data_IF_765977356593
#
_entry.id   IF_765977356593
#
_cell.length_a   1.000
_cell.length_b   1.000
_cell.length_c   1.000
_cell.angle_alpha   90.00
_cell.angle_beta   90.00
_cell.angle_gamma   90.00
#
_symmetry.space_group_name_H-M   'P 1'
#
loop_
_entity.id
_entity.type
_entity.pdbx_description
1 polymer ?
#
# COMPACT_ATOMS: atom_id res chain seq x y z
N UNK A 1 32.32 -27.30 8.63
CA UNK A 1 31.87 -25.83 8.14
C UNK A 1 30.22 -25.62 7.84
N UNK A 2 29.03 -26.30 8.41
CA UNK A 2 27.49 -26.63 7.27
C UNK A 2 26.80 -25.54 8.32
N UNK A 3 27.21 -25.40 9.47
CA UNK A 3 25.94 -25.01 10.47
C UNK A 3 25.65 -23.42 10.33
N UNK A 4 26.42 -23.22 9.89
CA UNK A 4 26.69 -21.21 9.91
C UNK A 4 25.93 -20.51 8.85
N UNK A 5 25.39 -21.60 8.00
CA UNK A 5 24.45 -21.13 6.65
C UNK A 5 22.94 -20.62 7.27
N UNK A 6 22.30 -21.51 7.57
CA UNK A 6 20.88 -21.50 8.25
C UNK A 6 20.41 -20.56 9.19
N UNK A 7 20.83 -20.06 9.81
CA UNK A 7 21.21 -18.99 10.91
C UNK A 7 20.89 -17.44 9.83
N UNK A 8 21.38 -17.32 8.97
CA UNK A 8 21.02 -15.77 8.40
C UNK A 8 20.00 -15.44 7.91
N UNK A 9 18.91 -16.36 7.11
CA UNK A 9 17.36 -15.95 6.51
C UNK A 9 16.84 -15.48 7.78
N UNK A 10 16.69 -16.26 9.01
CA UNK A 10 16.20 -15.74 9.80
C UNK A 10 16.15 -14.43 10.54
N UNK A 11 17.26 -14.56 10.82
CA UNK A 11 17.82 -13.28 11.48
C UNK A 11 17.54 -12.06 10.35
N UNK A 12 17.71 -11.68 8.77
CA UNK A 12 17.07 -10.66 8.29
C UNK A 12 15.78 -10.72 8.36
N UNK A 13 15.01 -12.16 8.30
CA UNK A 13 13.20 -11.79 8.35
C UNK A 13 12.91 -11.26 9.80
N UNK A 14 13.81 -11.18 10.89
CA UNK A 14 13.58 -10.58 12.21
C UNK A 14 13.63 -8.99 12.22
N UNK A 15 14.80 -8.73 11.27
CA UNK A 15 14.86 -7.40 11.87
C UNK A 15 14.33 -6.78 10.52
N UNK A 16 14.05 -6.85 9.54
CA UNK A 16 12.63 -6.50 8.49
C UNK A 16 11.09 -5.65 9.05
N UNK A 17 10.93 -7.19 9.92
CA UNK A 17 9.17 -6.95 10.48
C UNK A 17 9.43 -5.51 11.98
N UNK A 18 10.72 -5.41 12.35
CA UNK A 18 10.95 -4.29 13.82
C UNK A 18 11.45 -3.35 12.74
N UNK A 19 12.48 -3.21 11.73
CA UNK A 19 12.40 -2.01 10.72
C UNK A 19 11.00 -1.61 10.49
N UNK A 20 10.15 -2.25 9.77
CA UNK A 20 9.05 -1.82 9.17
C UNK A 20 7.92 -1.33 10.39
N UNK A 21 8.19 -2.08 11.54
CA UNK A 21 7.68 -1.34 12.48
C UNK A 21 7.59 0.00 13.38
N UNK A 22 9.33 -0.13 13.27
CA UNK A 22 9.19 1.49 13.45
C UNK A 22 9.38 2.37 11.92
N UNK A 23 9.18 2.06 11.33
CA UNK A 23 8.86 3.13 10.08
C UNK A 23 7.40 3.48 10.31
N UNK A 24 6.72 2.32 9.95
CA UNK A 24 5.38 2.93 10.48
C UNK A 24 4.87 3.67 11.82
N UNK A 25 5.55 3.61 12.84
CA UNK A 25 5.45 4.42 14.38
C UNK A 25 5.98 5.95 13.92
N UNK A 26 7.04 5.90 12.88
CA UNK A 26 7.18 6.82 12.73
C UNK A 26 6.58 7.52 11.80
N UNK A 27 6.02 7.40 11.05
CA UNK A 27 5.84 7.48 10.04
C UNK A 27 3.81 7.70 10.71
N UNK A 28 3.36 7.05 11.51
CA UNK A 28 2.12 7.53 12.34
C UNK A 28 2.10 8.89 12.82
N UNK A 29 3.16 8.96 13.82
CA UNK A 29 3.34 10.21 14.72
C UNK A 29 4.02 11.24 13.63
N UNK A 30 4.47 11.58 12.42
CA UNK A 30 4.41 12.55 11.31
C UNK A 30 3.45 12.78 10.82
N UNK A 31 2.04 12.03 10.63
CA UNK A 31 1.35 12.15 10.04
C UNK A 31 0.37 12.67 10.99
N UNK A 32 0.03 12.32 12.36
CA UNK A 32 -0.82 12.71 13.58
C UNK A 32 0.30 14.57 13.99
N UNK A 33 1.09 14.64 13.68
CA UNK A 33 1.85 15.85 13.68
C UNK A 33 1.26 16.64 13.06
N UNK A 34 1.91 16.06 11.18
CA UNK A 34 0.72 17.36 10.64
C UNK A 34 -0.41 17.58 10.43
N UNK A 35 -1.34 16.71 10.91
CA UNK A 35 -2.49 17.29 10.92
C UNK A 35 -2.92 18.06 12.06
N UNK A 36 -2.44 17.71 13.67
CA UNK A 36 -2.67 18.43 14.53
C UNK A 36 -2.19 19.88 14.00
N UNK A 37 -1.09 20.30 13.47
CA UNK A 37 -0.22 21.39 13.25
C UNK A 37 -1.03 21.91 12.03
N UNK A 38 -1.78 21.86 11.45
CA UNK A 38 -2.63 22.11 10.68
C UNK A 38 -3.90 23.01 10.74
N UNK A 39 -4.96 23.16 9.98
CA UNK A 39 -5.98 23.67 10.42
C UNK A 39 -6.82 23.02 11.07
N UNK A 40 -6.56 21.81 11.38
CA UNK A 40 -7.63 20.92 12.17
C UNK A 40 -7.88 20.75 13.60
N UNK A 41 -6.19 21.35 13.85
CA UNK A 41 -5.85 21.57 14.99
C UNK A 41 -4.97 22.87 15.43
N UNK A 42 -3.79 22.63 15.77
CA UNK A 42 -3.47 23.70 16.30
C UNK A 42 -3.37 25.18 15.06
N UNK A 43 -3.53 25.16 14.07
CA UNK A 43 -3.83 26.58 13.17
C UNK A 43 -2.44 27.37 12.72
N UNK A 44 -1.15 26.14 13.15
CA UNK A 44 -0.01 27.06 13.07
C UNK A 44 0.53 26.52 11.63
N UNK A 45 0.17 25.26 10.44
CA UNK A 45 0.17 25.68 9.40
C UNK A 45 -0.75 25.64 8.69
N UNK A 46 -0.85 26.95 7.77
CA UNK A 46 -1.66 27.43 7.00
C UNK A 46 -1.73 27.00 5.54
N UNK A 47 -2.39 26.27 4.87
CA UNK A 47 -2.29 25.75 3.46
C UNK A 47 -2.75 27.15 2.81
N UNK A 48 -2.14 27.12 1.80
CA UNK A 48 -2.40 28.16 0.18
C UNK A 48 -3.22 27.97 -0.50
N UNK A 49 -4.55 27.95 0.15
CA UNK A 49 -5.98 27.52 -1.09
C UNK A 49 -6.89 28.19 -0.27
N UNK A 50 -8.19 27.70 -1.57
CA UNK A 50 -9.42 28.32 -1.41
C UNK A 50 -10.10 28.04 -0.04
N UNK A 51 -10.93 28.38 0.11
CA UNK A 51 -12.15 28.27 1.57
C UNK A 51 -12.51 26.60 0.78
N UNK A 52 -13.12 26.43 -0.11
CA UNK A 52 -13.74 24.96 -0.30
C UNK A 52 -12.57 23.78 -0.72
N UNK A 53 -11.42 24.30 -0.99
CA UNK A 53 -10.08 23.21 -1.00
C UNK A 53 -9.60 23.09 0.13
N UNK A 54 -9.43 24.40 1.00
CA UNK A 54 -9.25 23.81 2.93
C UNK A 54 -10.55 23.49 3.67
N UNK A 55 -11.77 23.16 3.31
CA UNK A 55 -12.37 22.13 4.21
C UNK A 55 -12.55 20.41 3.61
N UNK A 56 -11.57 20.77 2.77
CA UNK A 56 -11.18 19.31 2.15
C UNK A 56 -10.17 18.87 2.57
N UNK A 57 -8.95 19.84 2.56
CA UNK A 57 -8.10 19.25 3.62
C UNK A 57 -7.89 19.23 4.70
N UNK A 58 -9.60 19.83 5.54
CA UNK A 58 -9.50 19.75 6.80
C UNK A 58 -10.26 18.30 7.13
N UNK A 59 -10.65 17.92 6.09
CA UNK A 59 -11.44 16.50 6.43
C UNK A 59 -10.37 15.53 6.00
N UNK A 60 -9.48 15.38 4.98
CA UNK A 60 -7.84 15.02 4.98
C UNK A 60 -7.40 14.56 5.71
N UNK A 61 -6.75 15.78 6.63
CA UNK A 61 -6.14 15.99 7.90
C UNK A 61 -6.84 15.07 8.63
N UNK A 62 -8.89 15.32 9.21
CA UNK A 62 -9.22 14.08 9.67
C UNK A 62 -9.09 12.98 9.75
N UNK A 63 -9.36 12.14 8.37
CA UNK A 63 -9.36 11.07 8.08
C UNK A 63 -8.04 10.61 8.31
N UNK A 64 -6.57 11.52 7.50
CA UNK A 64 -5.25 11.26 8.61
C UNK A 64 -5.04 10.82 9.67
N UNK A 65 -5.18 11.44 10.76
CA UNK A 65 -5.37 11.58 12.08
C UNK A 65 -6.44 10.57 12.55
N UNK A 66 -7.64 10.42 12.34
CA UNK A 66 -8.54 9.40 13.47
C UNK A 66 -8.53 8.70 12.91
N UNK A 67 -8.32 8.32 11.40
CA UNK A 67 -8.61 6.86 10.60
C UNK A 67 -7.69 5.79 10.65
N UNK A 68 -6.33 7.09 9.55
CA UNK A 68 -5.37 6.39 9.00
C UNK A 68 -4.05 6.19 9.77
N UNK A 69 -4.13 7.36 11.00
CA UNK A 69 -2.71 7.05 12.09
C UNK A 69 -3.50 5.71 13.10
N UNK A 70 -4.61 5.99 13.45
CA UNK A 70 -4.77 4.31 14.80
C UNK A 70 -4.47 2.90 13.48
N UNK A 71 -4.59 2.94 12.34
CA UNK A 71 -4.40 2.05 11.57
C UNK A 71 -3.12 1.68 11.50
N UNK A 72 -2.49 2.83 11.44
CA UNK A 72 -0.49 2.64 11.00
C UNK A 72 0.00 2.23 12.50
N UNK A 73 -0.95 2.31 13.35
CA UNK A 73 -0.15 2.04 14.72
C UNK A 73 -0.56 1.01 14.95
N UNK A 74 -1.57 0.17 14.29
CA UNK A 74 -2.67 -1.52 14.48
C UNK A 74 -1.66 -1.64 13.54
N UNK A 75 -1.22 -1.52 12.92
CA UNK A 75 -0.30 -2.32 11.98
C UNK A 75 1.33 -2.27 12.38
N UNK A 76 1.91 -1.34 12.73
CA UNK A 76 3.15 -1.05 13.51
C UNK A 76 3.28 -2.32 14.59
N UNK A 77 2.17 -2.46 15.50
CA UNK A 77 1.47 -3.37 16.43
C UNK A 77 2.12 -4.86 15.89
N UNK A 78 1.30 -5.10 14.69
CA UNK A 78 1.17 -6.22 14.23
C UNK A 78 2.56 -6.83 13.51
N UNK A 79 3.25 -5.27 12.93
CA UNK A 79 4.82 -6.13 12.19
C UNK A 79 5.20 -6.13 13.65
N UNK A 80 5.47 -5.57 14.84
CA UNK A 80 6.07 -6.13 15.68
C UNK A 80 6.11 -7.70 16.24
N UNK A 81 4.53 -8.46 16.22
CA UNK A 81 4.20 -9.10 16.35
C UNK A 81 4.45 -9.90 15.28
N UNK A 82 5.16 -10.26 13.95
CA UNK A 82 5.67 -10.72 13.01
C UNK A 82 4.33 -11.16 12.31
N UNK A 83 3.18 -10.17 12.85
CA UNK A 83 1.97 -10.92 11.70
C UNK A 83 1.96 -10.78 10.57
N UNK A 84 1.43 -11.63 9.36
CA UNK A 84 1.28 -11.58 8.38
C UNK A 84 0.29 -10.87 7.37
N UNK A 85 -0.71 -10.33 8.36
CA UNK A 85 -1.27 -9.26 7.86
C UNK A 85 -0.77 -8.10 7.91
N UNK A 86 0.43 -7.50 8.77
CA UNK A 86 1.13 -6.71 9.01
C UNK A 86 1.46 -6.05 7.50
N UNK A 87 2.15 -6.75 6.53
CA UNK A 87 2.98 -6.09 5.24
C UNK A 87 1.73 -5.52 4.07
N UNK A 88 0.73 -5.94 3.85
CA UNK A 88 -0.40 -5.53 3.46
C UNK A 88 -1.20 -4.37 3.39
N UNK A 89 -1.09 -4.06 5.06
CA UNK A 89 -1.82 -2.90 5.88
C UNK A 89 -0.82 -1.68 5.66
N UNK A 90 0.84 -1.82 5.79
CA UNK A 90 1.64 -1.14 6.12
C UNK A 90 1.88 -0.87 4.48
N UNK A 91 1.68 -1.23 3.26
CA UNK A 91 2.36 -1.20 1.61
C UNK A 91 0.75 -0.40 1.74
N UNK A 92 -0.61 -0.21 2.05
CA UNK A 92 -1.32 0.57 1.63
C UNK A 92 -1.37 1.51 2.47
N UNK A 93 -1.39 1.90 3.62
CA UNK A 93 -1.20 2.90 4.77
C UNK A 93 0.16 4.02 3.84
N UNK A 94 1.15 2.77 3.18
CA UNK A 94 2.23 4.02 2.79
C UNK A 94 1.67 4.54 1.58
N UNK A 95 1.14 3.73 0.66
CA UNK A 95 0.48 4.35 -1.01
C UNK A 95 -0.44 5.75 -0.66
N UNK A 96 -1.40 4.93 0.79
CA UNK A 96 -1.78 6.40 0.99
C UNK A 96 -1.09 7.88 1.42
N UNK A 97 -0.36 7.72 2.12
CA UNK A 97 0.75 8.73 2.70
C UNK A 97 1.53 9.05 1.87
N UNK A 98 1.92 8.76 0.76
CA UNK A 98 2.46 9.24 -0.64
C UNK A 98 1.65 9.54 -1.08
N UNK A 99 0.68 9.40 -1.96
CA UNK A 99 -0.86 10.23 -2.65
C UNK A 99 -1.10 11.17 -1.86
N UNK A 100 -1.30 11.53 -0.57
CA UNK A 100 -1.96 12.44 0.60
C UNK A 100 -0.67 14.14 0.48
N UNK A 101 0.86 12.95 0.38
CA UNK A 101 1.99 14.42 1.07
C UNK A 101 2.15 14.78 -0.24
N UNK A 102 2.76 14.23 -1.17
CA UNK A 102 2.49 14.56 -2.41
C UNK A 102 1.61 15.83 -3.13
N UNK A 103 0.16 15.17 -2.85
CA UNK A 103 -0.85 15.79 -2.99
C UNK A 103 -1.08 17.65 -2.17
N UNK A 104 -0.53 17.27 -0.73
CA UNK A 104 -0.43 18.69 -0.21
C UNK A 104 0.33 19.77 -0.92
N UNK A 105 1.64 18.90 -1.41
CA UNK A 105 2.78 19.94 -1.34
C UNK A 105 3.00 20.83 -2.85
N UNK A 106 2.43 19.80 -4.14
CA UNK A 106 2.14 19.66 -5.40
C UNK A 106 0.50 21.00 -5.63
N UNK A 107 -0.11 20.19 -4.50
CA UNK A 107 -1.56 21.00 -4.71
C UNK A 107 -2.15 22.24 -3.86
N UNK A 108 -1.09 23.45 -3.68
CA UNK A 108 -0.81 24.62 -3.19
C UNK A 108 -0.64 25.53 -4.02
N UNK A 109 -1.71 27.05 -3.85
CA UNK A 109 -1.67 28.15 -4.88
C UNK A 109 -0.64 28.93 -4.12
N UNK A 110 0.61 29.06 -4.26
CA UNK A 110 2.26 29.29 -4.09
C UNK A 110 1.72 30.69 -3.81
N UNK A 111 2.12 31.03 -5.05
CA UNK A 111 1.81 32.67 -5.49
C UNK A 111 0.85 33.54 -5.76
N UNK A 112 -0.33 32.80 -5.06
CA UNK A 112 -1.89 33.07 -5.19
C UNK A 112 -2.53 33.68 -4.15
N UNK A 113 -2.14 32.36 -3.04
CA UNK A 113 -3.33 32.34 -1.51
C UNK A 113 -2.19 32.75 -0.37
N UNK A 114 -2.67 33.19 0.40
CA UNK A 114 -1.98 33.59 1.44
C UNK A 114 -1.41 32.19 2.30
N UNK A 115 -0.40 31.99 2.99
CA UNK A 115 -0.43 30.66 3.88
C UNK A 115 1.01 30.57 4.40
N UNK A 116 1.28 29.40 4.62
CA UNK A 116 2.83 29.12 5.22
C UNK A 116 3.21 27.41 5.31
N UNK A 117 2.35 26.58 4.47
CA UNK A 117 2.45 25.26 4.32
C UNK A 117 4.25 24.59 3.61
N UNK A 118 4.99 25.91 3.23
CA UNK A 118 6.06 25.38 2.93
C UNK A 118 7.20 25.81 4.05
N UNK A 119 6.60 26.80 4.92
CA UNK A 119 7.75 26.20 6.34
C UNK A 119 7.63 24.98 6.78
N UNK A 120 6.65 24.33 6.42
CA UNK A 120 6.93 23.12 7.10
C UNK A 120 7.04 21.70 5.81
N UNK A 121 7.19 22.12 4.88
CA UNK A 121 7.94 21.19 4.20
C UNK A 121 8.74 20.60 4.50
N UNK A 122 9.97 20.44 5.55
CA UNK A 122 10.73 19.13 6.17
C UNK A 122 9.88 18.27 6.71
N UNK A 123 8.43 18.86 7.56
CA UNK A 123 7.65 17.62 8.15
C UNK A 123 6.86 16.78 7.09
N UNK A 124 6.34 17.55 5.84
CA UNK A 124 5.60 16.90 4.48
C UNK A 124 6.91 15.93 3.84
N UNK A 125 7.89 16.44 3.96
CA UNK A 125 9.00 15.95 3.15
C UNK A 125 9.45 14.43 4.14
N UNK A 126 9.89 14.54 5.06
CA UNK A 126 9.90 13.91 6.31
C UNK A 126 8.71 12.73 6.28
N UNK A 127 7.65 12.60 6.17
CA UNK A 127 6.59 11.93 6.05
C UNK A 127 6.43 11.06 4.43
N UNK A 128 6.72 11.88 3.55
CA UNK A 128 6.56 11.46 2.34
C UNK A 128 7.83 10.15 2.26
N UNK A 129 9.27 10.28 2.17
CA UNK A 129 10.15 9.57 2.70
C UNK A 129 9.55 8.41 3.56
N UNK A 130 9.69 8.61 4.72
CA UNK A 130 8.93 7.78 6.05
C UNK A 130 7.78 6.62 5.05
N UNK A 131 6.91 7.08 4.35
CA UNK A 131 6.02 6.29 3.40
C UNK A 131 6.61 5.67 2.73
N UNK A 132 7.74 6.07 1.58
CA UNK A 132 8.91 5.89 0.82
C UNK A 132 9.06 4.20 1.38
N UNK A 133 10.16 4.96 2.72
CA UNK A 133 10.99 3.50 3.14
C UNK A 133 9.72 2.46 3.71
N UNK A 134 8.48 2.47 4.16
CA UNK A 134 7.59 1.56 4.57
C UNK A 134 6.63 1.42 3.70
N UNK A 135 6.46 1.47 2.12
CA UNK A 135 6.38 0.93 1.38
C UNK A 135 7.46 -0.01 1.09
N UNK A 136 8.72 0.11 0.96
CA UNK A 136 9.55 -0.62 0.38
C UNK A 136 9.75 -1.98 0.89
N UNK A 137 9.83 -1.76 2.29
CA UNK A 137 10.29 -2.29 3.67
C UNK A 137 8.59 -3.61 3.63
N UNK A 138 7.44 -2.94 3.48
CA UNK A 138 6.29 -3.68 3.55
C UNK A 138 6.20 -4.29 2.17
N UNK A 139 6.68 -4.10 1.08
CA UNK A 139 6.52 -4.65 -0.23
C UNK A 139 7.90 -5.91 -0.31
N UNK A 140 8.68 -5.88 0.31
CA UNK A 140 10.29 -6.94 0.83
C UNK A 140 9.22 -8.11 1.59
N UNK A 141 8.51 -7.58 2.53
CA UNK A 141 8.05 -8.53 3.35
C UNK A 141 6.82 -9.34 3.24
N UNK A 142 6.21 -8.50 2.29
CA UNK A 142 4.79 -8.80 1.62
C UNK A 142 5.12 -10.55 0.88
N UNK A 143 4.17 -11.26 1.22
CA UNK A 143 4.39 -12.74 0.47
C UNK A 143 4.20 -12.94 -0.91
N UNK A 144 5.28 -13.73 -1.58
CA UNK A 144 4.92 -13.32 -3.44
C UNK A 144 3.55 -14.23 -3.83
N UNK A 145 3.25 -15.31 -3.05
CA UNK A 145 2.67 -16.15 -3.23
C UNK A 145 1.02 -15.99 -2.10
N UNK A 146 0.20 -14.82 -1.91
CA UNK A 146 -0.83 -14.88 -1.11
C UNK A 146 -2.18 -15.92 -1.31
N UNK A 147 -2.74 -15.97 0.00
CA UNK A 147 -3.92 -17.15 -0.22
C UNK A 147 -4.48 -16.62 -1.32
N UNK A 148 -4.59 -17.55 -2.09
CA UNK A 148 -6.36 -17.19 -3.35
C UNK A 148 -7.74 -17.15 -2.55
N UNK A 149 -8.36 -15.32 -2.98
CA UNK A 149 -9.32 -15.51 -2.68
C UNK A 149 -10.63 -16.40 -3.38
N UNK A 150 -11.39 -16.78 -2.78
CA UNK A 150 -13.07 -17.43 -3.26
C UNK A 150 -13.57 -16.31 -4.75
N UNK A 151 -13.69 -17.22 -5.55
CA UNK A 151 -14.07 -16.82 -6.92
C UNK A 151 -15.34 -15.57 -6.23
N UNK A 152 -16.02 -15.58 -5.81
CA UNK A 152 -17.12 -14.87 -4.86
C UNK A 152 -16.09 -13.38 -5.03
N UNK A 153 -15.50 -13.67 -4.03
CA UNK A 153 -14.33 -12.68 -3.41
C UNK A 153 -13.68 -12.18 -4.40
N UNK A 154 -13.15 -12.51 -5.31
CA UNK A 154 -12.61 -12.32 -6.70
C UNK A 154 -13.13 -11.12 -7.10
N UNK A 155 -14.25 -11.80 -7.56
CA UNK A 155 -15.63 -10.94 -8.42
C UNK A 155 -15.96 -9.67 -7.69
N UNK A 156 -16.00 -9.93 -6.38
CA UNK A 156 -16.83 -8.94 -5.68
C UNK A 156 -15.53 -7.20 -5.65
N UNK A 157 -14.46 -7.99 -5.07
CA UNK A 157 -13.56 -7.03 -4.98
C UNK A 157 -12.57 -6.63 -6.79
N UNK A 158 -12.49 -7.46 -7.52
CA UNK A 158 -12.61 -7.28 -9.20
C UNK A 158 -13.85 -5.74 -9.32
N UNK A 159 -15.03 -6.56 -9.70
CA UNK A 159 -16.67 -5.54 -9.92
C UNK A 159 -16.19 -4.32 -9.37
N UNK A 160 -16.18 -4.06 -7.85
CA UNK A 160 -16.03 -2.62 -6.75
C UNK A 160 -14.40 -1.80 -7.72
N UNK A 161 -13.61 -2.35 -7.52
CA UNK A 161 -12.04 -1.65 -8.13
C UNK A 161 -12.65 -1.01 -9.63
N UNK A 162 -13.58 -2.08 -10.22
CA UNK A 162 -13.66 -1.66 -12.03
C UNK A 162 -15.32 -0.62 -11.60
N UNK A 163 -15.92 -0.33 -11.02
CA UNK A 163 -16.82 0.17 -10.58
C UNK A 163 -16.26 1.54 -10.22
N UNK A 164 -15.32 1.35 -8.83
CA UNK A 164 -14.56 2.71 -8.63
C UNK A 164 -13.95 3.60 -9.91
N UNK A 165 -13.25 2.95 -10.30
CA UNK A 165 -12.46 3.20 -11.59
C UNK A 165 -13.08 4.37 -12.40
N UNK A 166 -14.38 3.35 -12.72
CA UNK A 166 -15.73 4.07 -13.73
C UNK A 166 -16.38 5.41 -12.83
N UNK A 167 -16.68 5.89 -11.71
CA UNK A 167 -17.17 6.07 -11.33
C UNK A 167 -16.00 7.48 -11.09
N UNK A 168 -14.91 7.38 -10.45
CA UNK A 168 -13.97 7.94 -10.63
C UNK A 168 -13.77 9.02 -11.95
N UNK A 169 -13.38 8.27 -13.16
CA UNK A 169 -13.72 8.60 -14.12
C UNK A 169 -14.52 9.36 -14.69
N UNK A 170 -15.73 8.46 -14.95
CA UNK A 170 -17.01 9.19 -15.80
C UNK A 170 -18.47 10.06 -15.08
N UNK A 171 -17.45 9.48 -13.58
CA UNK A 171 -19.06 10.32 -12.54
C UNK A 171 -18.46 11.52 -11.69
N UNK A 172 -17.15 11.84 -11.54
CA UNK A 172 -16.58 12.52 -10.92
C UNK A 172 -15.34 13.84 -11.69
N UNK A 173 -15.09 12.96 -12.11
CA UNK A 173 -13.13 13.73 -13.29
C UNK A 173 -13.57 14.33 -14.30
N UNK A 174 -14.21 13.58 -15.28
CA UNK A 174 -15.00 13.72 -16.75
C UNK A 174 -15.62 15.27 -16.76
N UNK A 175 -16.95 14.93 -15.93
CA UNK A 175 -17.52 15.92 -16.01
C UNK A 175 -17.13 17.53 -15.63
N UNK A 176 -16.17 17.19 -14.58
CA UNK A 176 -15.88 18.29 -14.08
C UNK A 176 -14.85 19.05 -15.21
N UNK A 177 -14.13 18.23 -15.44
CA UNK A 177 -12.72 18.83 -16.59
C UNK A 177 -13.43 19.32 -17.98
N UNK A 178 -14.86 18.64 -18.10
CA UNK A 178 -15.47 19.29 -19.59
C UNK A 178 -16.18 20.29 -18.95
N UNK A 179 -16.34 20.97 -18.09
CA UNK A 179 -16.99 22.15 -17.35
C UNK A 179 -16.13 22.91 -17.01
N UNK A 180 -14.95 22.81 -16.89
CA UNK A 180 -13.57 23.49 -16.17
C UNK A 180 -12.94 23.90 -17.62
N UNK A 181 -13.38 22.95 -19.28
CA UNK A 181 -13.06 23.62 -20.28
C UNK A 181 -13.79 24.66 -21.42
N UNK A 182 -15.37 24.36 -20.72
CA UNK A 182 -16.49 25.06 -21.58
C UNK A 182 -17.05 26.09 -20.96
N UNK A 183 -17.00 25.94 -19.18
CA UNK A 183 -17.86 27.41 -18.56
C UNK A 183 -16.80 27.52 -17.05
N UNK A 184 -15.31 27.53 -17.47
CA UNK A 184 -14.49 27.51 -15.93
C UNK A 184 -15.09 28.83 -14.91
N UNK A 185 -15.67 29.31 -15.42
CA UNK A 185 -16.53 30.69 -14.06
C UNK A 185 -17.39 30.01 -13.55
N UNK A 186 -18.44 28.83 -13.64
CA UNK A 186 -19.26 28.23 -13.29
C UNK A 186 -18.74 27.14 -12.17
N UNK A 187 -17.77 27.24 -12.47
CA UNK A 187 -16.65 25.62 -11.40
C UNK A 187 -16.15 26.37 -10.66
N UNK A 188 -16.14 27.11 -9.41
CA UNK A 188 -16.09 27.86 -7.97
C UNK A 188 -14.67 27.11 -7.67
N UNK A 189 -14.75 25.66 -7.51
CA UNK A 189 -12.95 24.99 -7.31
C UNK A 189 -12.23 25.79 -8.14
N UNK A 190 -12.27 25.06 -9.36
CA UNK A 190 -11.39 25.40 -10.72
C UNK A 190 -10.59 27.00 -10.62
N UNK A 191 -11.88 28.12 -10.51
CA UNK A 191 -11.85 29.42 -10.83
C UNK A 191 -10.94 30.09 -9.59
N UNK A 192 -11.50 29.45 -8.34
CA UNK A 192 -10.72 29.85 -7.16
C UNK A 192 -9.61 29.31 -6.82
N UNK A 193 -9.23 27.36 -6.84
CA UNK A 193 -8.06 26.82 -7.00
C UNK A 193 -7.46 26.19 -7.84
N UNK A 194 -7.07 26.43 -9.40
CA UNK A 194 -6.62 25.44 -10.16
C UNK A 194 -5.81 24.42 -10.13
N UNK A 195 -5.01 24.87 -9.14
CA UNK A 195 -3.51 24.05 -9.01
C UNK A 195 -3.80 22.47 -8.03
N UNK A 196 -4.71 23.07 -7.39
CA UNK A 196 -5.35 21.51 -6.42
C UNK A 196 -6.28 20.81 -7.28
N UNK A 197 -7.13 21.31 -7.90
CA UNK A 197 -7.89 21.24 -9.16
C UNK A 197 -7.52 20.09 -9.86
N UNK A 198 -6.26 20.55 -10.43
CA UNK A 198 -5.52 19.26 -11.60
C UNK A 198 -4.49 18.67 -11.14
N UNK A 199 -3.73 18.78 -10.06
CA UNK A 199 -3.08 17.86 -9.29
C UNK A 199 -3.59 16.55 -8.89
N UNK A 200 -5.29 16.99 -8.32
CA UNK A 200 -5.76 15.70 -8.17
C UNK A 200 -6.59 14.80 -8.90
N UNK A 201 -6.85 15.35 -10.13
CA UNK A 201 -7.05 14.99 -11.57
C UNK A 201 -6.11 14.23 -11.85
N UNK A 202 -4.71 14.49 -12.36
CA UNK A 202 -3.52 13.94 -12.41
C UNK A 202 -3.22 12.85 -11.76
N UNK A 203 -3.33 13.09 -10.28
CA UNK A 203 -3.22 11.48 -9.70
C UNK A 203 -4.00 10.41 -9.17
N UNK A 204 -5.47 10.94 -9.66
CA UNK A 204 -6.56 9.92 -9.62
C UNK A 204 -6.45 9.43 -10.67
N UNK A 205 -6.56 10.01 -11.96
CA UNK A 205 -6.44 9.66 -13.45
C UNK A 205 -5.49 9.08 -13.73
N UNK A 206 -4.26 9.10 -13.60
CA UNK A 206 -2.59 9.16 -13.89
C UNK A 206 -2.20 7.81 -12.79
N UNK A 207 -2.87 7.62 -11.34
CA UNK A 207 -2.38 6.48 -10.85
C UNK A 207 -3.51 5.88 -10.12
N UNK A 208 -4.37 6.27 -9.41
CA UNK A 208 -5.85 5.14 -9.03
C UNK A 208 -6.70 4.69 -9.47
N UNK A 209 -6.85 5.26 -11.01
CA UNK A 209 -7.62 4.48 -11.99
C UNK A 209 -7.00 3.86 -12.87
N UNK A 210 -5.75 3.93 -13.20
CA UNK A 210 -5.06 3.07 -13.53
C UNK A 210 -4.84 1.27 -13.22
N UNK A 211 -4.52 1.98 -11.49
CA UNK A 211 -4.04 0.91 -10.49
C UNK A 211 -5.21 0.16 -10.35
N UNK A 212 -6.75 0.77 -9.99
CA UNK A 212 -7.90 -0.24 -9.52
C UNK A 212 -8.32 -1.13 -10.92
N UNK A 213 -8.08 -0.41 -12.33
CA UNK A 213 -8.48 -1.53 -13.50
C UNK A 213 -7.60 -2.34 -13.60
N UNK A 214 -6.25 -2.08 -13.95
CA UNK A 214 -5.26 -3.37 -13.75
C UNK A 214 -5.61 -4.34 -13.09
N UNK A 215 -5.48 -3.88 -11.03
CA UNK A 215 -5.91 -4.94 -10.25
C UNK A 215 -7.09 -5.91 -10.76
N UNK A 216 -8.08 -5.14 -10.85
CA UNK A 216 -9.36 -5.74 -11.13
C UNK A 216 -9.22 -6.52 -12.06
N UNK A 217 -8.99 -5.81 -13.14
CA UNK A 217 -9.27 -6.42 -14.41
C UNK A 217 -8.24 -7.82 -14.00
N UNK A 218 -7.19 -8.10 -13.42
CA UNK A 218 -5.77 -9.03 -13.27
C UNK A 218 -6.91 -9.70 -12.08
N UNK A 219 -7.61 -9.65 -11.25
CA UNK A 219 -8.03 -10.11 -10.14
C UNK A 219 -9.41 -11.29 -10.61
N UNK A 220 -9.91 -10.84 -11.78
CA UNK A 220 -11.49 -11.15 -12.12
C UNK A 220 -10.73 -12.50 -13.29
N UNK A 221 -9.40 -12.23 -13.82
CA UNK A 221 -8.33 -13.44 -14.43
C UNK A 221 -7.87 -14.31 -13.41
N UNK A 222 -7.85 -13.91 -12.49
CA UNK A 222 -7.00 -14.73 -11.40
C UNK A 222 -5.47 -14.51 -11.83
N UNK A 223 -5.02 -13.94 -12.45
CA UNK A 223 -3.62 -13.30 -12.03
C UNK A 223 -2.65 -13.31 -10.79
N UNK A 224 -1.84 -14.00 -10.62
CA UNK A 224 -1.03 -14.23 -9.68
C UNK A 224 -0.35 -12.87 -8.92
N UNK A 225 0.20 -11.82 -9.66
CA UNK A 225 0.86 -10.70 -9.35
C UNK A 225 -0.68 -9.56 -9.26
N UNK A 226 -1.64 -9.84 -9.46
CA UNK A 226 -2.83 -8.84 -8.91
C UNK A 226 -3.66 -9.18 -7.94
N UNK A 227 -3.73 -10.73 -7.62
CA UNK A 227 -3.82 -11.32 -6.36
C UNK A 227 -2.65 -10.51 -5.12
N UNK A 228 -1.82 -10.56 -5.09
CA UNK A 228 -0.47 -9.89 -4.69
C UNK A 228 -0.57 -8.08 -4.70
N UNK A 229 -1.14 -7.54 -5.57
CA UNK A 229 -1.77 -6.24 -5.44
C UNK A 229 -2.70 -6.01 -4.64
N UNK A 230 -3.67 -6.62 -5.07
CA UNK A 230 -5.06 -6.06 -4.64
C UNK A 230 -4.90 -6.41 -2.80
N UNK A 231 -3.92 -7.09 -2.26
CA UNK A 231 -4.74 -6.70 -0.57
C UNK A 231 -4.02 -5.46 -0.36
N UNK A 232 -2.53 -5.04 -0.36
CA UNK A 232 -2.18 -3.63 -1.03
C UNK A 232 -3.12 -2.33 -1.12
N UNK A 233 -3.72 -2.29 -2.27
CA UNK A 233 -4.58 -1.80 -2.91
C UNK A 233 -5.51 -1.09 -2.27
N UNK A 234 -6.44 -2.65 -1.82
CA UNK A 234 -7.62 -2.41 -1.07
C UNK A 234 -7.44 -1.91 0.16
N UNK A 235 -6.31 -2.06 1.08
CA UNK A 235 -6.51 -0.96 2.17
C UNK A 235 -5.91 0.87 1.61
N UNK A 236 -5.21 0.84 0.59
CA UNK A 236 -5.03 2.48 0.16
C UNK A 236 -5.94 2.84 -0.20
N UNK A 237 -6.60 1.92 -1.04
CA UNK A 237 -8.21 3.03 -1.68
C UNK A 237 -9.19 2.85 -0.78
N UNK A 238 -9.39 2.26 0.49
CA UNK A 238 -9.91 2.31 1.81
C UNK A 238 -9.81 3.35 2.66
N UNK A 239 -8.66 3.83 2.87
CA UNK A 239 -7.72 4.89 3.67
C UNK A 239 -8.36 6.14 2.88
N UNK A 240 -7.89 5.99 1.21
CA UNK A 240 -8.78 7.21 0.48
C UNK A 240 -10.10 7.39 0.45
N UNK A 241 -10.77 6.47 0.35
CA UNK A 241 -12.62 6.78 0.39
C UNK A 241 -12.69 7.08 1.98
N UNK A 242 -11.90 6.27 2.51
CA UNK A 242 -12.34 7.54 4.22
C UNK A 242 -12.16 8.86 4.20
N UNK A 243 -11.16 9.22 3.38
CA UNK A 243 -10.12 10.80 3.23
C UNK A 243 -11.13 11.51 2.92
N UNK A 244 -11.64 10.80 1.47
CA UNK A 244 -12.83 11.47 0.27
C UNK A 244 -14.21 11.65 1.26
N UNK A 245 -14.63 10.82 1.96
CA UNK A 245 -15.40 11.03 2.59
C UNK A 245 -15.20 11.93 3.97
N UNK A 246 -14.26 11.92 4.62
CA UNK A 246 -14.69 13.15 5.63
C UNK A 246 -14.06 14.40 4.89
N UNK A 247 -13.76 14.73 4.01
CA UNK A 247 -13.40 16.09 3.30
C UNK A 247 -15.15 16.75 2.85
N UNK A 248 -16.04 15.28 2.26
CA UNK A 248 -17.54 15.48 1.84
C UNK A 248 -18.19 15.87 3.33
N UNK A 249 -17.94 15.17 3.99
CA UNK A 249 -19.05 15.31 5.84
C UNK A 249 -18.16 17.19 6.83
N UNK A 250 -16.85 17.69 5.78
CA UNK A 250 -16.27 19.02 6.73
C UNK A 250 -17.11 19.31 5.83
N UNK A 251 -17.14 19.80 4.45
CA UNK A 251 -17.92 20.45 3.23
C UNK A 251 -19.43 20.78 3.81
N UNK A 252 -20.09 19.43 4.21
CA UNK A 252 -20.93 19.79 4.42
C UNK A 252 -21.60 20.44 5.77
N UNK A 253 -20.68 20.22 6.48
CA UNK A 253 -20.79 20.71 8.03
C UNK A 253 -20.64 22.02 8.12
N UNK A 254 -19.50 22.91 7.27
CA UNK A 254 -19.30 24.07 7.17
C UNK A 254 -20.31 24.91 6.28
N UNK A 255 -21.15 23.82 5.62
CA UNK A 255 -21.76 25.06 4.45
C UNK A 255 -20.79 25.00 3.16
N UNK A 256 -20.78 24.49 2.92
CA UNK A 256 -19.20 24.68 1.78
C UNK A 256 -20.40 24.65 0.37
N UNK A 257 -20.84 25.39 -0.27
CA UNK A 257 -21.37 25.28 -1.49
C UNK A 257 -21.49 24.53 -2.65
N UNK A 258 -20.10 23.63 -2.77
CA UNK A 258 -19.62 22.67 -3.49
C UNK A 258 -20.56 21.46 -2.91
N UNK A 259 -20.78 21.61 -1.20
CA UNK A 259 -21.16 20.28 -1.03
C UNK A 259 -22.13 19.20 -1.17
N UNK A 260 -22.36 17.98 -1.64
CA UNK A 260 -23.11 17.57 -1.75
C UNK A 260 -24.07 16.32 -0.62
N UNK A 261 -24.43 16.06 -0.39
CA UNK A 261 -25.09 14.85 0.60
C UNK A 261 -24.79 13.63 -0.20
N UNK A 262 -25.61 13.82 -1.57
CA UNK A 262 -25.39 12.65 -1.94
C UNK A 262 -24.41 11.80 -2.30
N UNK A 263 -23.46 12.85 -2.67
CA UNK A 263 -21.69 12.73 -2.70
C UNK A 263 -20.92 12.33 -1.79
N UNK A 264 -21.43 12.57 -0.41
CA UNK A 264 -21.07 12.13 0.68
C UNK A 264 -21.48 11.16 0.99
N UNK A 265 -22.47 10.54 0.99
CA UNK A 265 -23.27 9.14 0.89
C UNK A 265 -22.86 8.06 -0.17
N UNK A 266 -22.81 8.55 -1.17
CA UNK A 266 -21.81 7.86 -2.24
C UNK A 266 -20.36 7.61 -1.74
N UNK A 267 -19.70 8.51 -0.96
CA UNK A 267 -18.24 8.09 -0.59
C UNK A 267 -18.31 7.12 0.62
N UNK A 268 -19.01 7.33 1.23
CA UNK A 268 -19.02 6.11 2.53
C UNK A 268 -19.38 5.05 1.68
N UNK A 269 -20.32 4.81 1.05
CA UNK A 269 -20.79 3.36 0.87
C UNK A 269 -19.90 2.81 0.52
N UNK A 270 -18.82 3.23 -0.86
CA UNK A 270 -17.92 2.74 -1.80
C UNK A 270 -17.00 2.38 -0.20
N UNK A 271 -16.45 3.21 0.68
CA UNK A 271 -15.54 3.19 1.50
C UNK A 271 -15.89 1.87 2.31
N UNK A 272 -17.31 1.91 2.80
CA UNK A 272 -17.39 0.95 3.91
C UNK A 272 -17.45 -0.49 3.19
N UNK A 273 -17.54 -0.76 1.34
CA UNK A 273 -17.61 -1.31 0.74
C UNK A 273 -16.03 -2.02 0.27
N UNK A 274 -14.96 -0.90 -0.02
CA UNK A 274 -13.53 -1.32 0.49
C UNK A 274 -13.06 -1.86 2.02
N UNK A 275 -13.58 -1.43 2.49
CA UNK A 275 -13.27 -1.62 4.09
C UNK A 275 -13.61 -3.29 4.09
N UNK A 276 -14.74 -3.60 3.69
CA UNK A 276 -15.37 -4.66 4.06
C UNK A 276 -14.53 -6.19 3.42
N UNK A 277 -14.38 -5.50 1.98
CA UNK A 277 -13.48 -6.17 1.38
C UNK A 277 -11.79 -6.41 1.65
N UNK A 278 -11.26 -5.30 2.28
CA UNK A 278 -10.02 -5.40 2.89
C UNK A 278 -10.02 -6.18 4.01
N UNK A 279 -11.04 -6.16 4.41
CA UNK A 279 -10.70 -7.58 5.56
C UNK A 279 -11.49 -8.35 5.07
N UNK A 280 -11.63 -8.83 4.31
CA UNK A 280 -12.29 -9.97 3.69
C UNK A 280 -10.94 -10.96 3.01
N UNK A 281 -10.41 -10.21 1.71
CA UNK A 281 -8.96 -10.54 1.65
C UNK A 281 -8.11 -10.61 3.42
N UNK A 282 -7.84 -9.79 3.93
CA UNK A 282 -6.99 -10.23 5.27
C UNK A 282 -7.62 -11.45 5.67
N UNK A 283 -8.45 -12.09 5.87
CA UNK A 283 -9.33 -13.30 6.95
C UNK A 283 -7.72 -14.51 6.73
N UNK A 284 -7.89 -14.71 5.54
CA UNK A 284 -7.18 -15.99 5.17
C UNK A 284 -5.59 -15.73 5.45
N UNK A 285 -5.23 -14.65 5.45
CA UNK A 285 -3.56 -14.40 6.15
C UNK A 285 -3.84 -14.26 7.85
N UNK A 286 -4.88 -14.19 7.90
CA UNK A 286 -5.12 -14.15 9.49
C UNK A 286 -4.90 -14.75 9.94
N UNK A 287 -5.21 -16.22 8.99
CA UNK A 287 -5.95 -17.80 9.85
C UNK A 287 -4.36 -18.24 9.59
N UNK A 288 -3.39 -17.49 9.20
CA UNK A 288 -1.89 -18.43 8.85
C UNK A 288 -1.12 -18.32 9.96
N UNK A 289 -1.51 -18.57 11.49
CA UNK A 289 -0.89 -18.78 12.33
C UNK A 289 0.95 -19.90 11.34
N UNK A 290 1.96 -18.67 11.50
CA UNK A 290 3.20 -19.61 11.22
C UNK A 290 3.41 -20.89 12.43
N UNK A 291 3.63 -21.83 11.51
CA UNK A 291 3.97 -23.31 12.59
C UNK A 291 4.70 -22.67 13.50
N UNK A 292 4.64 -23.12 14.85
CA UNK A 292 5.50 -23.20 16.10
C UNK A 292 6.65 -23.68 15.87
N UNK A 293 7.87 -23.78 15.78
CA UNK A 293 9.41 -24.10 15.71
C UNK A 293 8.99 -25.86 16.57
N UNK A 294 8.01 -25.96 16.83
CA UNK A 294 7.56 -27.46 17.59
C UNK A 294 7.61 -28.19 16.62
N UNK A 295 6.00 -27.47 15.60
CA UNK A 295 5.92 -28.32 14.36
C UNK A 295 6.62 -28.41 13.12
N UNK A 296 8.06 -27.69 13.33
CA UNK A 296 9.14 -28.02 12.37
C UNK A 296 10.09 -29.41 12.89
N UNK A 297 10.15 -29.96 13.96
CA UNK A 297 10.80 -30.93 14.40
C UNK A 297 10.25 -32.01 14.32
N UNK A 298 8.71 -32.15 13.95
CA UNK A 298 7.86 -33.59 13.67
C UNK A 298 8.02 -34.04 12.21
N UNK A 299 9.02 -33.13 11.29
CA UNK A 299 8.78 -33.67 9.59
C UNK A 299 9.98 -33.98 9.81
N UNK A 300 11.00 -34.42 10.20
CA UNK A 300 12.14 -35.17 10.18
C UNK A 300 11.53 -36.27 9.73
N UNK A 301 11.87 -36.74 8.55
CA UNK A 301 12.03 -38.07 8.35
C UNK A 301 12.57 -38.91 9.28
N UNK A 302 12.18 -40.18 9.64
CA UNK A 302 12.71 -41.32 9.97
C UNK A 302 13.39 -41.81 9.15
N UNK A 303 14.81 -41.13 10.00
CA UNK A 303 16.23 -41.94 8.94
C UNK A 303 15.82 -43.39 9.76
N UNK A 304 16.00 -44.57 9.17
CA UNK A 304 16.33 -45.76 9.25
C UNK A 304 17.54 -45.93 10.32
N UNK A 305 17.37 -46.19 11.36
CA UNK A 305 18.66 -46.72 12.12
C UNK A 305 19.45 -47.57 11.52
N UNK A 306 19.38 -48.46 10.73
CA UNK A 306 19.68 -49.53 9.92
C UNK A 306 20.96 -49.16 9.14
N UNK A 307 21.22 -47.52 8.57
CA UNK A 307 22.14 -47.03 7.88
C UNK A 307 23.69 -46.44 8.28
N UNK A 308 23.57 -46.89 9.48
CA UNK A 308 24.59 -46.33 10.37
C UNK A 308 25.78 -48.30 10.65
N UNK A 309 25.69 -48.80 9.77
CA UNK A 309 26.89 -49.63 10.11
C UNK A 309 28.36 -49.33 9.35
N UNK A 310 29.67 -49.23 10.36
CA UNK A 310 30.98 -48.82 10.40
C UNK A 310 30.98 -49.55 9.12
N UNK A 311 31.65 -49.89 7.84
CA UNK A 311 32.52 -50.86 7.29
C UNK A 311 33.56 -50.44 7.29
N UNK A 312 34.29 -51.09 8.72
CA UNK A 312 35.83 -51.43 8.53
C UNK A 312 36.56 -52.34 7.56
N UNK A 313 37.06 -52.13 6.56
CA UNK A 313 37.83 -52.78 5.98
C UNK A 313 37.65 -53.97 4.63
N UNK A 314 37.60 -53.28 4.00
CA UNK A 314 38.68 -54.45 2.94
C UNK A 314 39.17 -53.60 1.69
N UNK A 315 40.79 -53.82 1.66
CA UNK A 315 41.06 -53.52 0.48
C UNK A 315 41.28 -54.40 -0.93
N UNK A 316 40.72 -53.71 -2.02
CA UNK A 316 40.98 -54.54 -3.20
C UNK A 316 41.99 -54.08 -4.22
N UNK A 317 42.44 -54.64 -4.84
CA UNK A 317 44.05 -54.08 -5.63
C UNK A 317 43.47 -53.50 -6.88
N UNK A 318 44.55 -52.91 -6.80
CA UNK A 318 44.48 -51.90 -8.29
C UNK A 318 44.76 -52.94 -9.78
N UNK A 319 43.68 -52.47 -10.84
CA UNK A 319 44.28 -53.37 -12.27
C UNK A 319 44.81 -52.24 -13.05
N UNK A 320 45.97 -52.60 -13.46
CA UNK A 320 47.24 -52.32 -14.46
C UNK A 320 46.57 -51.28 -15.78
N UNK A 321 47.48 -50.60 -15.82
CA UNK A 321 47.53 -49.52 -17.30
C UNK A 321 47.58 -50.41 -18.39
N UNK A 322 46.79 -50.30 -19.34
CA UNK A 322 47.25 -50.55 -20.66
C UNK A 322 46.99 -49.55 -21.59
N UNK A 323 47.74 -48.29 -22.29
CA UNK A 323 47.44 -47.28 -23.22
C UNK A 323 47.07 -47.95 -24.56
N UNK A 324 46.55 -47.13 -25.28
CA UNK A 324 47.14 -47.53 -27.00
C UNK A 324 46.45 -46.21 -27.28
N UNK A 325 46.65 -45.17 -28.62
CA UNK A 325 46.30 -44.26 -29.12
C UNK A 325 45.76 -44.18 -30.06
N UNK A 326 45.13 -43.39 -30.63
CA UNK A 326 44.66 -42.95 -32.01
C UNK A 326 43.23 -42.29 -32.16
N UNK A 327 43.15 -41.38 -32.48
CA UNK A 327 42.78 -40.58 -34.26
C UNK A 327 42.15 -39.14 -33.63
N UNK A 328 43.14 -38.30 -34.28
CA UNK A 328 42.70 -36.92 -34.36
C UNK A 328 41.87 -37.06 -35.72
N UNK A 329 40.83 -36.03 -35.69
CA UNK A 329 39.77 -35.48 -36.78
C UNK A 329 39.48 -34.10 -36.60
N UNK A 330 40.29 -33.31 -37.44
CA UNK A 330 40.06 -31.65 -38.05
C UNK A 330 39.06 -31.88 -38.54
N UNK A 331 38.23 -30.45 -38.69
CA UNK A 331 38.04 -29.28 -39.52
C UNK A 331 36.14 -29.06 -39.10
N UNK A 332 36.42 -27.71 -38.71
CA UNK A 332 36.17 -26.92 -39.58
C UNK A 332 34.44 -26.78 -40.16
N UNK A 333 33.71 -26.06 -39.31
CA UNK A 333 33.00 -24.40 -39.99
C UNK A 333 32.56 -23.52 -39.34
#
# INVERSE_FOLDING_TARGET
MATQQRTRPVARAVDSYRLLAAALTALAATMATSSLLGPLGAGLMRYRTSPTTLHQLVGGDAAALFVVTPLAVAAAVLAGRRHPVAPPLAAGIAGYALYTYAQVVIGQEYLRLPGNVERFFPLLLAAFLLAEATLVLAWRALSPHPPAPSRQLARAAGGTLLGAAAFLLLGLHLPTMVTAWTDPASMIEYASSPTPFWTVKLMDLGIVVPAAVAVGLGVLRGAAWARRMAYPLLTWLTCLGASVTAMAVVMLADGDPDASPMLAAGFAAVTVTLAGLTVAFGRPLAARRRPTASALCYCAPDIPRDLVAPQAGRAAPLPSTSASPGRARSLSA
#
